data_IF_159225046255
#
_entry.id   IF_159225046255
#
_cell.length_a   1.000
_cell.length_b   1.000
_cell.length_c   1.000
_cell.angle_alpha   90.00
_cell.angle_beta   90.00
_cell.angle_gamma   90.00
#
_symmetry.space_group_name_H-M   'P 1'
#
loop_
_entity.id
_entity.type
_entity.pdbx_description
1 polymer ?
#
# COMPACT_ATOMS: atom_id res chain seq x y z
N UNK A 1 -16.43 10.34 5.73
CA UNK A 1 -14.98 11.15 5.00
C UNK A 1 -14.01 9.84 4.60
N UNK A 2 -14.20 9.77 3.26
CA UNK A 2 -13.44 8.25 3.07
C UNK A 2 -11.72 8.22 2.10
N UNK A 3 -11.12 7.96 2.01
CA UNK A 3 -9.77 7.97 1.88
C UNK A 3 -9.26 8.84 0.15
N UNK A 4 -8.05 9.86 0.29
CA UNK A 4 -7.57 10.20 -0.94
C UNK A 4 -5.93 10.62 -0.24
N UNK A 5 -5.41 9.24 -0.15
CA UNK A 5 -4.17 9.71 -1.06
C UNK A 5 -4.42 8.76 -2.44
N UNK A 6 -4.65 9.72 -3.09
CA UNK A 6 -4.44 9.50 -4.98
C UNK A 6 -3.32 9.31 -5.41
N UNK A 7 -2.18 8.80 -4.54
CA UNK A 7 -0.42 8.27 -4.59
C UNK A 7 -0.88 6.99 -5.37
N UNK A 8 0.51 6.77 -5.69
CA UNK A 8 1.06 5.34 -5.77
C UNK A 8 0.63 4.37 -5.14
N UNK A 9 0.22 4.57 -3.78
CA UNK A 9 -0.50 3.70 -2.78
C UNK A 9 -1.68 3.61 -2.78
N UNK A 10 -2.34 4.68 -3.68
CA UNK A 10 -3.86 3.77 -4.53
C UNK A 10 -3.58 2.62 -5.65
N UNK A 11 -2.94 3.28 -6.42
CA UNK A 11 -2.21 2.44 -7.36
C UNK A 11 -1.84 1.12 -7.27
N UNK A 12 -1.08 0.82 -6.20
CA UNK A 12 -1.08 -0.65 -5.49
C UNK A 12 -1.80 -1.41 -4.85
N UNK A 13 -2.73 -0.43 -4.33
CA UNK A 13 -3.76 -0.86 -3.64
C UNK A 13 -5.07 -1.52 -4.27
N UNK A 14 -5.18 -0.89 -5.32
CA UNK A 14 -5.65 -1.36 -6.55
C UNK A 14 -5.23 -2.66 -7.65
N UNK A 15 -4.28 -2.16 -7.81
CA UNK A 15 -2.94 -3.53 -8.77
C UNK A 15 -2.95 -5.12 -7.72
N UNK A 16 -3.25 -4.79 -6.39
CA UNK A 16 -3.33 -5.95 -5.60
C UNK A 16 -4.72 -6.51 -5.79
N UNK A 17 -5.44 -5.62 -5.49
CA UNK A 17 -6.97 -5.68 -5.85
C UNK A 17 -7.25 -6.24 -6.94
N UNK A 18 -6.59 -6.04 -8.08
CA UNK A 18 -6.56 -6.94 -9.21
C UNK A 18 -5.75 -8.19 -9.80
N UNK A 19 -5.26 -8.30 -8.68
CA UNK A 19 -3.86 -9.98 -8.41
C UNK A 19 -3.22 -9.20 -9.29
N UNK A 20 -2.89 -7.96 -9.86
CA UNK A 20 -1.32 -7.82 -10.37
C UNK A 20 -0.14 -7.61 -9.65
N UNK A 21 -0.18 -7.63 -8.53
CA UNK A 21 0.92 -7.90 -7.51
C UNK A 21 0.79 -8.58 -6.28
N UNK A 22 1.40 -9.41 -5.90
CA UNK A 22 1.57 -10.63 -5.08
C UNK A 22 1.28 -10.09 -3.57
N UNK A 23 2.08 -9.09 -3.23
CA UNK A 23 2.20 -8.14 -1.63
C UNK A 23 1.90 -6.96 -1.74
N UNK A 24 0.86 -6.02 -1.62
CA UNK A 24 0.72 -4.34 -1.56
C UNK A 24 2.02 -3.98 -0.51
N UNK A 25 2.06 -5.07 0.56
CA UNK A 25 3.05 -4.76 1.57
C UNK A 25 4.37 -4.71 1.21
N UNK A 26 4.87 -5.44 0.61
CA UNK A 26 6.29 -5.51 -0.37
C UNK A 26 6.28 -3.95 -1.09
N UNK A 27 5.45 -4.00 -2.11
CA UNK A 27 5.72 -2.53 -2.77
C UNK A 27 5.59 -1.38 -2.24
N UNK A 28 5.22 -1.47 -0.79
CA UNK A 28 4.73 -0.28 -0.22
C UNK A 28 6.39 -0.37 0.76
N UNK A 29 6.84 -1.13 0.80
CA UNK A 29 8.83 -1.33 1.44
C UNK A 29 9.61 -1.21 0.52
N UNK A 30 9.72 -1.55 -0.54
CA UNK A 30 9.76 -1.07 -2.07
C UNK A 30 9.93 0.56 -2.23
N UNK A 31 8.77 0.76 -2.39
CA UNK A 31 8.89 2.65 -1.94
C UNK A 31 9.57 3.12 -0.75
N UNK A 32 9.56 2.56 0.17
CA UNK A 32 10.40 3.18 1.49
C UNK A 32 11.46 3.08 1.27
N UNK A 33 12.13 2.03 0.72
CA UNK A 33 12.91 1.63 0.36
C UNK A 33 14.23 2.35 -0.01
N UNK A 34 13.51 2.17 -1.56
CA UNK A 34 14.08 2.36 -2.94
C UNK A 34 14.26 3.79 -3.39
N UNK A 35 12.60 4.01 -3.00
CA UNK A 35 12.36 5.76 -3.82
C UNK A 35 12.42 6.88 -2.54
N UNK A 36 12.95 6.47 -0.80
CA UNK A 36 12.68 7.22 0.10
C UNK A 36 11.76 7.87 0.47
N UNK A 37 10.16 7.18 0.00
CA UNK A 37 8.57 7.64 0.38
C UNK A 37 8.62 7.30 1.73
N UNK A 38 7.88 8.46 2.04
CA UNK A 38 7.61 8.03 3.20
C UNK A 38 5.81 7.21 3.85
N UNK A 39 6.05 6.70 4.08
CA UNK A 39 4.51 6.08 4.72
C UNK A 39 4.59 6.10 6.00
N UNK A 40 3.72 6.77 6.50
CA UNK A 40 3.29 6.59 8.09
C UNK A 40 3.12 5.15 8.27
N UNK A 41 3.50 4.75 9.89
CA UNK A 41 3.11 3.13 10.25
C UNK A 41 1.67 3.00 10.07
N UNK A 42 1.03 4.17 10.92
CA UNK A 42 -0.85 3.83 10.91
C UNK A 42 -1.47 3.44 9.35
N UNK A 43 -0.84 4.34 8.05
CA UNK A 43 -1.59 4.38 7.05
C UNK A 43 -0.88 3.05 6.35
N UNK A 44 0.07 2.85 6.47
CA UNK A 44 0.67 1.06 6.47
C UNK A 44 0.15 0.15 6.99
N UNK A 45 -0.40 0.30 7.76
CA UNK A 45 -0.81 -0.87 8.59
C UNK A 45 -2.21 -0.77 8.42
N UNK A 46 -3.07 0.27 7.85
CA UNK A 46 -4.58 0.46 7.56
C UNK A 46 -4.32 -0.30 5.56
N UNK A 47 -3.72 0.76 5.04
CA UNK A 47 -4.07 -0.22 3.80
C UNK A 47 -3.58 -1.68 3.55
N UNK A 48 -2.87 -2.17 4.45
CA UNK A 48 -2.18 -3.67 4.72
C UNK A 48 -3.47 -4.44 4.86
N UNK A 49 -4.37 -3.94 6.02
CA UNK A 49 -5.77 -4.78 5.94
C UNK A 49 -6.67 -4.13 5.44
N UNK A 50 -6.83 -2.82 4.12
CA UNK A 50 -7.56 -2.77 3.25
C UNK A 50 -7.44 -3.72 1.84
N UNK A 51 -5.97 -4.45 1.97
CA UNK A 51 -5.93 -5.36 0.93
C UNK A 51 -5.63 -6.85 1.17
N UNK A 52 -6.24 -7.24 2.20
CA UNK A 52 -6.60 -8.53 3.03
C UNK A 52 -5.25 -8.99 3.21
N UNK A 53 -3.96 -8.16 3.73
CA UNK A 53 -2.87 -9.12 4.04
C UNK A 53 -2.42 -8.62 5.37
N UNK A 54 -3.70 -9.45 6.24
CA UNK A 54 -2.90 -9.27 7.93
C UNK A 54 -2.12 -10.39 8.31
N UNK A 55 -1.38 -10.17 9.22
CA UNK A 55 -0.63 -11.42 9.79
C UNK A 55 -1.43 -12.51 9.59
#
# INVERSE_FOLDING_TARGET
MGLRPIGILGILLRAKREGKIASLSREMLRLRHEAGFFIAESLFQRLRREAGETP
#
